data_IF_090569969519
#
_entry.id   IF_090569969519
#
_cell.length_a   1.000
_cell.length_b   1.000
_cell.length_c   1.000
_cell.angle_alpha   90.00
_cell.angle_beta   90.00
_cell.angle_gamma   90.00
#
_symmetry.space_group_name_H-M   'P 1'
#
loop_
_entity.id
_entity.type
_entity.pdbx_description
1 polymer ?
#
# COMPACT_ATOMS: atom_id res chain seq x y z
N UNK A 1 -6.25 -3.94 -22.40
CA UNK A 1 -5.44 -4.83 -21.50
C UNK A 1 -4.09 -4.05 -21.23
N UNK A 2 -4.47 -2.49 -20.45
CA UNK A 2 -3.64 -1.56 -19.79
C UNK A 2 -3.98 -1.37 -18.20
N UNK A 3 -2.96 -0.83 -17.55
CA UNK A 3 -3.72 -0.64 -16.14
C UNK A 3 -3.06 -1.57 -15.53
N UNK A 4 -3.99 -1.97 -14.26
CA UNK A 4 -3.92 -3.16 -13.08
C UNK A 4 -4.38 -4.14 -13.65
N UNK A 5 -5.30 -4.60 -15.18
CA UNK A 5 -5.47 -5.35 -15.64
C UNK A 5 -4.05 -6.45 -16.01
N UNK A 6 -2.82 -5.64 -16.84
CA UNK A 6 -2.21 -6.20 -17.25
C UNK A 6 -0.56 -6.45 -16.21
N UNK A 7 -0.54 -5.63 -15.34
CA UNK A 7 -0.36 -6.23 -13.96
C UNK A 7 -0.36 -7.26 -13.50
N UNK A 8 -1.66 -7.46 -12.93
CA UNK A 8 -2.04 -8.59 -12.33
C UNK A 8 -1.52 -9.93 -13.20
N UNK A 9 -2.04 -9.30 -14.53
CA UNK A 9 -2.11 -10.98 -15.33
C UNK A 9 -0.04 -11.08 -15.82
N UNK A 10 0.37 -10.76 -15.82
CA UNK A 10 1.97 -10.81 -15.19
C UNK A 10 2.56 -11.29 -14.03
N UNK A 11 1.62 -10.33 -12.76
CA UNK A 11 1.80 -11.31 -11.93
C UNK A 11 1.55 -13.01 -11.49
N UNK A 12 0.25 -13.43 -12.23
CA UNK A 12 -0.45 -14.20 -12.45
C UNK A 12 0.62 -15.41 -13.07
N UNK A 13 1.18 -14.98 -14.06
CA UNK A 13 1.86 -16.02 -15.20
C UNK A 13 3.25 -15.94 -14.61
N UNK A 14 3.60 -15.00 -13.53
CA UNK A 14 4.96 -15.30 -13.10
C UNK A 14 4.25 -16.18 -11.37
N UNK A 15 3.63 -16.59 -11.02
CA UNK A 15 3.62 -17.01 -9.99
C UNK A 15 3.14 -18.62 -10.41
N UNK A 16 4.43 -19.44 -9.00
CA UNK A 16 4.08 -20.62 -9.17
C UNK A 16 2.54 -21.61 -9.74
N UNK A 17 3.05 -22.76 -10.66
CA UNK A 17 1.75 -23.42 -10.80
C UNK A 17 1.31 -23.88 -10.20
N UNK A 18 1.00 -23.85 -9.02
CA UNK A 18 0.11 -24.62 -8.09
C UNK A 18 -0.46 -23.50 -6.93
N UNK A 19 0.13 -22.39 -6.66
CA UNK A 19 -0.50 -21.18 -6.25
C UNK A 19 -1.56 -20.93 -7.39
N UNK A 20 -1.19 -20.68 -8.69
CA UNK A 20 -1.84 -20.48 -9.76
C UNK A 20 -3.03 -21.01 -9.87
N UNK A 21 -2.97 -22.64 -10.28
CA UNK A 21 -4.08 -23.32 -10.16
C UNK A 21 -5.50 -23.38 -8.46
N UNK A 22 -4.68 -22.73 -8.05
CA UNK A 22 -6.01 -22.66 -6.36
C UNK A 22 -6.76 -21.14 -7.46
N UNK A 23 -5.81 -20.34 -7.51
CA UNK A 23 -6.80 -19.31 -8.18
C UNK A 23 -8.26 -19.48 -9.27
N UNK A 24 -6.92 -20.38 -10.18
CA UNK A 24 -8.13 -20.71 -11.55
C UNK A 24 -9.16 -21.62 -10.82
N UNK A 25 -9.31 -22.40 -9.95
CA UNK A 25 -10.28 -23.09 -9.41
C UNK A 25 -11.20 -22.16 -8.46
N UNK A 26 -10.93 -21.47 -7.88
CA UNK A 26 -11.58 -20.32 -7.16
C UNK A 26 -12.11 -19.53 -8.04
N UNK A 27 -11.78 -19.02 -8.97
CA UNK A 27 -12.24 -18.45 -10.34
C UNK A 27 -13.42 -19.42 -11.03
N UNK A 28 -13.19 -20.11 -11.05
CA UNK A 28 -14.47 -21.15 -11.43
C UNK A 28 -13.92 -21.62 -13.09
N UNK A 29 -12.63 -21.94 -13.69
CA UNK A 29 -11.83 -21.70 -14.58
C UNK A 29 -11.99 -20.46 -15.78
N UNK A 30 -12.22 -19.38 -15.09
CA UNK A 30 -12.45 -17.79 -15.78
C UNK A 30 -11.66 -17.14 -15.91
N UNK A 31 -10.03 -17.02 -15.21
CA UNK A 31 -9.25 -16.41 -14.41
C UNK A 31 -8.89 -14.96 -14.88
N UNK A 32 -9.26 -14.71 -16.83
CA UNK A 32 -8.96 -13.76 -17.16
C UNK A 32 -10.07 -12.57 -16.88
N UNK A 33 -11.39 -13.48 -16.88
CA UNK A 33 -12.73 -12.42 -16.56
C UNK A 33 -12.40 -12.05 -14.81
N UNK A 34 -11.91 -13.03 -13.94
CA UNK A 34 -11.44 -12.45 -12.53
C UNK A 34 -10.83 -11.49 -12.71
N UNK A 35 -9.74 -11.78 -13.34
CA UNK A 35 -8.55 -10.69 -13.48
C UNK A 35 -9.25 -9.07 -13.49
N UNK A 36 -9.72 -9.45 -14.78
CA UNK A 36 -10.51 -8.32 -15.29
C UNK A 36 -11.59 -7.24 -14.43
N UNK A 37 -12.56 -8.04 -13.64
CA UNK A 37 -13.71 -7.63 -12.39
C UNK A 37 -12.68 -7.13 -11.37
N UNK A 38 -11.47 -7.71 -11.26
CA UNK A 38 -10.41 -7.59 -9.59
C UNK A 38 -9.53 -6.14 -10.10
N UNK A 39 -9.37 -5.88 -10.99
CA UNK A 39 -8.11 -5.09 -11.75
C UNK A 39 -9.15 -3.25 -11.89
N UNK A 40 -11.00 -4.14 -12.20
CA UNK A 40 -11.80 -2.73 -12.49
C UNK A 40 -11.96 -1.82 -10.89
N UNK A 41 -12.38 -2.84 -9.89
CA UNK A 41 -12.83 -2.52 -8.56
C UNK A 41 -11.38 -2.21 -8.18
N UNK A 42 -10.16 -2.35 -8.31
CA UNK A 42 -9.55 -1.95 -7.91
C UNK A 42 -8.62 -0.75 -8.20
N UNK A 43 -8.87 -0.30 -9.75
CA UNK A 43 -8.44 0.87 -10.07
C UNK A 43 -9.69 1.95 -9.93
N UNK A 44 -10.70 1.96 -9.18
CA UNK A 44 -11.75 2.31 -8.70
C UNK A 44 -11.30 3.02 -7.07
N UNK A 45 -11.31 1.84 -6.21
CA UNK A 45 -11.40 1.36 -4.52
C UNK A 45 -9.84 1.74 -4.54
N UNK A 46 -8.94 1.88 -4.83
CA UNK A 46 -7.71 2.40 -4.54
C UNK A 46 -7.86 3.18 -3.81
N UNK A 47 -7.85 4.70 -4.78
CA UNK A 47 -7.73 6.22 -4.54
C UNK A 47 -8.76 6.45 -2.91
N UNK A 48 -10.14 5.83 -2.90
CA UNK A 48 -10.80 6.08 -1.72
C UNK A 48 -9.84 5.36 -0.39
N UNK A 49 -9.61 4.27 -0.29
CA UNK A 49 -8.71 4.11 0.38
C UNK A 49 -7.24 4.91 0.91
N UNK A 50 -7.04 5.04 -0.30
CA UNK A 50 -5.61 5.77 0.08
C UNK A 50 -6.15 7.11 0.88
N UNK A 51 -7.06 7.63 0.34
CA UNK A 51 -7.39 9.21 1.13
C UNK A 51 -8.08 9.02 2.55
N UNK A 52 -8.67 7.67 3.00
CA UNK A 52 -9.35 7.03 3.79
C UNK A 52 -7.59 6.77 4.66
N UNK A 53 -6.93 6.37 4.42
CA UNK A 53 -6.03 5.59 5.78
C UNK A 53 -4.66 6.95 5.83
N UNK A 54 -4.55 7.78 4.75
CA UNK A 54 -3.90 8.84 4.53
C UNK A 54 -4.74 10.06 5.72
N UNK A 55 -6.44 9.92 5.71
CA UNK A 55 -6.91 10.69 6.68
C UNK A 55 -6.75 10.44 8.35
N UNK A 56 -6.21 8.66 8.42
CA UNK A 56 -6.30 8.04 9.70
C UNK A 56 -4.53 8.75 10.00
N UNK A 57 -3.89 8.65 8.99
CA UNK A 57 -2.34 9.05 9.79
C UNK A 57 -2.36 10.35 9.77
N UNK A 58 -3.23 11.01 9.45
CA UNK A 58 -2.82 12.56 10.28
C UNK A 58 -3.37 12.43 11.21
N UNK A 59 -4.85 11.74 11.80
CA UNK A 59 -5.20 11.78 13.45
C UNK A 59 -3.80 10.70 14.10
N UNK A 60 -3.10 10.20 13.45
CA UNK A 60 -2.24 8.85 14.61
C UNK A 60 -1.12 10.17 14.94
N UNK A 61 -0.65 11.40 13.89
CA UNK A 61 0.18 12.88 14.59
C UNK A 61 -0.37 13.39 15.77
N UNK A 62 -1.73 13.40 15.60
CA UNK A 62 -2.33 14.19 16.66
C UNK A 62 -2.50 13.31 18.08
N UNK A 63 -1.85 12.59 18.17
CA UNK A 63 -1.70 11.36 19.36
C UNK A 63 -0.14 11.99 19.53
N UNK A 64 0.55 11.94 19.19
CA UNK A 64 2.29 12.56 19.55
C UNK A 64 1.97 14.08 20.14
N UNK A 65 1.75 15.28 19.22
CA UNK A 65 1.68 16.41 19.35
C UNK A 65 -0.22 16.78 19.59
N UNK A 66 -0.86 16.97 20.63
CA UNK A 66 -2.24 17.55 20.24
C UNK A 66 -2.05 18.98 19.87
N UNK A 67 -1.56 19.97 19.93
CA UNK A 67 -0.97 21.44 19.56
C UNK A 67 -1.07 21.15 18.24
N UNK A 68 -0.58 20.21 17.58
CA UNK A 68 -0.36 20.91 15.79
C UNK A 68 -1.86 21.13 15.51
N UNK A 69 -1.80 21.98 14.43
CA UNK A 69 -3.33 22.12 13.91
C UNK A 69 -3.39 21.46 12.58
N UNK A 70 -4.72 21.13 12.20
CA UNK A 70 -4.74 20.19 11.22
C UNK A 70 -3.78 20.08 9.95
N UNK A 71 -3.71 21.21 9.47
CA UNK A 71 -2.86 21.49 7.86
C UNK A 71 -1.57 20.99 8.23
N UNK A 72 -1.20 21.35 9.58
CA UNK A 72 0.35 21.03 10.41
C UNK A 72 0.16 19.46 9.98
N UNK A 73 -0.25 18.72 10.42
CA UNK A 73 -0.18 17.02 10.99
C UNK A 73 -0.64 16.66 8.90
N UNK A 74 -1.41 17.73 8.50
CA UNK A 74 -1.77 17.27 7.00
C UNK A 74 -0.54 17.17 6.11
N UNK A 75 0.13 18.11 6.58
CA UNK A 75 1.39 18.52 5.69
C UNK A 75 2.49 17.39 5.79
N UNK A 76 2.73 17.35 6.90
CA UNK A 76 3.55 16.15 7.80
C UNK A 76 3.28 14.62 7.48
N UNK A 77 2.22 14.41 7.04
CA UNK A 77 1.86 13.15 6.79
C UNK A 77 1.42 13.17 5.04
N UNK A 78 1.66 14.49 4.45
CA UNK A 78 1.52 14.01 3.12
C UNK A 78 3.04 14.28 2.53
N UNK A 79 3.84 14.67 3.30
CA UNK A 79 5.52 14.63 3.43
C UNK A 79 5.83 13.00 3.20
N UNK A 80 5.61 12.52 4.26
CA UNK A 80 5.90 10.92 4.87
C UNK A 80 5.58 10.06 3.33
N UNK A 81 4.34 10.52 3.08
CA UNK A 81 3.76 9.25 2.33
C UNK A 81 4.10 9.60 0.89
N UNK A 82 4.94 10.98 0.13
CA UNK A 82 5.29 11.42 -0.63
C UNK A 82 6.27 10.56 -1.34
N UNK A 83 7.02 10.79 0.06
CA UNK A 83 8.64 9.85 -0.01
C UNK A 83 8.40 9.05 0.11
N UNK A 84 7.66 7.86 0.33
CA UNK A 84 6.94 6.44 0.54
C UNK A 84 7.39 6.25 -1.20
N UNK A 85 5.80 7.19 -1.52
CA UNK A 85 5.87 7.04 -2.91
C UNK A 85 6.20 7.18 -4.09
N UNK A 86 7.55 7.92 -3.77
CA UNK A 86 8.63 8.09 -4.74
C UNK A 86 9.09 6.83 -4.94
N UNK A 87 9.80 6.48 -3.40
CA UNK A 87 10.65 5.52 -3.31
C UNK A 87 9.88 3.98 -3.97
N UNK A 88 8.59 4.02 -3.86
CA UNK A 88 7.94 3.00 -4.10
C UNK A 88 7.79 3.00 -5.84
N UNK A 89 7.70 3.76 -6.39
CA UNK A 89 7.69 4.07 -8.10
C UNK A 89 8.55 3.52 -8.56
N UNK A 90 9.62 4.23 -8.00
CA UNK A 90 11.29 3.93 -8.30
C UNK A 90 11.51 2.10 -8.29
N UNK A 91 11.02 1.63 -7.38
CA UNK A 91 10.85 0.25 -7.05
C UNK A 91 9.90 -0.95 -8.28
N UNK A 92 9.05 -0.03 -8.46
CA UNK A 92 8.06 -0.51 -9.84
C UNK A 92 8.89 -1.27 -10.77
N UNK A 93 9.87 -0.84 -11.37
CA UNK A 93 10.91 -1.68 -12.55
C UNK A 93 11.31 -2.94 -12.05
N UNK A 94 11.39 -3.33 -10.83
CA UNK A 94 12.03 -4.27 -9.95
C UNK A 94 11.31 -5.10 -9.96
N UNK A 95 10.24 -5.17 -10.15
CA UNK A 95 8.51 -6.01 -9.95
C UNK A 95 8.48 -6.74 -11.80
N UNK A 96 9.06 -5.80 -12.77
CA UNK A 96 8.93 -6.27 -14.22
C UNK A 96 9.68 -7.00 -14.63
N UNK A 97 11.31 -6.40 -14.01
CA UNK A 97 12.26 -7.51 -14.49
C UNK A 97 13.03 -8.75 -13.54
N UNK A 98 12.67 -10.52 -14.34
CA UNK A 98 12.68 -11.13 -14.22
C UNK A 98 13.77 -11.60 -13.19
N UNK A 99 15.15 -10.98 -13.39
CA UNK A 99 16.60 -10.86 -12.92
C UNK A 99 16.38 -10.03 -11.49
N UNK A 100 15.41 -9.09 -11.31
CA UNK A 100 15.26 -8.01 -10.31
C UNK A 100 14.08 -8.92 -8.73
N UNK A 101 13.74 -9.74 -9.35
CA UNK A 101 12.44 -10.18 -8.60
C UNK A 101 12.98 -10.41 -7.19
N UNK A 102 13.96 -11.29 -6.76
CA UNK A 102 13.80 -11.45 -5.62
C UNK A 102 14.35 -9.64 -4.72
N UNK A 103 14.54 -8.60 -5.25
CA UNK A 103 14.48 -7.09 -4.58
C UNK A 103 12.50 -6.77 -4.36
N UNK A 104 11.80 -7.51 -4.99
CA UNK A 104 10.91 -7.55 -4.64
C UNK A 104 10.68 -7.68 -3.44
N UNK A 105 10.66 -8.07 -2.77
CA UNK A 105 11.39 -9.03 -1.05
C UNK A 105 11.32 -8.08 -0.20
N UNK A 106 12.38 -7.08 -0.74
CA UNK A 106 13.29 -5.81 -0.18
C UNK A 106 12.81 -4.46 -0.31
N UNK A 107 11.87 -4.12 -1.56
CA UNK A 107 11.06 -3.19 -1.69
C UNK A 107 10.19 -2.53 -0.34
N UNK A 108 9.29 -3.42 -0.09
CA UNK A 108 8.89 -3.15 1.61
C UNK A 108 9.68 -2.37 2.62
N UNK A 109 10.81 -3.08 2.74
CA UNK A 109 11.84 -2.39 3.91
C UNK A 109 12.37 -1.10 3.49
N UNK A 110 12.54 -1.16 2.16
CA UNK A 110 13.47 0.22 1.48
C UNK A 110 11.94 1.43 1.73
N UNK A 111 10.57 1.09 1.51
CA UNK A 111 9.60 2.45 1.89
C UNK A 111 9.51 2.14 3.36
N UNK A 112 9.64 1.22 4.17
CA UNK A 112 9.83 1.31 5.59
C UNK A 112 10.98 2.57 6.04
N UNK A 113 11.86 2.21 5.33
CA UNK A 113 13.21 3.23 5.66
C UNK A 113 12.42 4.59 5.19
N UNK A 114 12.34 4.67 4.10
CA UNK A 114 12.36 5.69 3.94
C UNK A 114 10.70 6.71 4.54
N UNK A 115 10.15 5.89 4.84
CA UNK A 115 9.07 6.81 6.16
C UNK A 115 9.71 7.26 7.40
N UNK A 116 10.52 6.07 7.42
CA UNK A 116 11.12 6.15 9.03
C UNK A 116 12.27 7.49 8.83
N UNK A 117 12.90 7.67 8.09
CA UNK A 117 13.84 8.40 7.64
C UNK A 117 13.45 10.08 7.90
N UNK A 118 12.30 10.18 6.41
CA UNK A 118 11.53 10.93 6.53
C UNK A 118 11.04 11.55 7.78
N UNK A 119 10.40 11.08 8.24
CA UNK A 119 9.53 11.44 10.10
C UNK A 119 10.45 11.80 10.55
N UNK A 120 11.76 11.46 11.16
CA UNK A 120 13.16 11.75 11.84
C UNK A 120 13.70 12.85 12.03
N UNK A 121 13.82 13.10 10.48
CA UNK A 121 14.38 14.45 9.90
C UNK A 121 13.52 15.46 10.14
N UNK A 122 12.25 15.65 10.36
CA UNK A 122 11.25 16.49 10.80
C UNK A 122 10.67 16.47 12.01
N UNK A 123 10.80 15.06 12.76
CA UNK A 123 10.46 15.06 13.92
C UNK A 123 11.28 15.90 15.24
N UNK A 124 11.87 16.34 15.02
CA UNK A 124 12.71 16.97 16.50
C UNK A 124 12.02 18.75 16.19
N UNK A 125 11.49 18.94 17.26
CA UNK A 125 10.77 20.51 17.55
C UNK A 125 9.38 20.91 16.64
N UNK A 126 9.06 19.65 15.88
CA UNK A 126 7.49 19.56 15.74
C UNK A 126 6.68 18.59 16.32
N UNK A 127 7.67 17.50 16.52
CA UNK A 127 6.41 16.61 17.44
C UNK A 127 7.13 15.55 18.58
N UNK A 128 8.75 16.55 18.82
CA UNK A 128 8.85 16.12 19.88
C UNK A 128 10.38 17.06 19.94
N UNK A 129 10.15 17.16 21.53
CA UNK A 129 11.31 18.40 21.82
C UNK A 129 12.67 17.78 21.77
N UNK A 130 12.95 16.40 22.47
CA UNK A 130 14.21 15.61 22.39
C UNK A 130 14.26 14.87 21.47
N UNK A 131 16.17 14.42 21.13
CA UNK A 131 15.97 13.66 20.35
C UNK A 131 16.04 12.68 20.32
N UNK A 132 15.73 12.00 21.81
CA UNK A 132 15.31 10.94 22.30
C UNK A 132 14.39 10.59 21.74
N UNK A 133 13.46 11.79 22.07
CA UNK A 133 11.68 11.90 21.40
C UNK A 133 11.34 11.24 20.41
N UNK A 134 12.37 12.07 19.19
CA UNK A 134 12.20 12.35 17.96
C UNK A 134 12.51 10.86 17.39
N UNK A 135 13.36 10.00 17.85
CA UNK A 135 13.47 8.54 17.33
C UNK A 135 12.31 7.92 17.93
N UNK A 136 12.06 7.90 18.92
CA UNK A 136 10.98 7.09 19.31
C UNK A 136 9.32 7.33 18.53
N UNK A 137 9.14 8.27 18.62
CA UNK A 137 7.79 8.63 18.28
C UNK A 137 8.05 8.53 16.88
N UNK A 138 9.01 8.61 15.82
CA UNK A 138 9.50 8.09 14.30
C UNK A 138 9.25 6.58 14.01
N UNK A 139 9.81 6.18 15.00
CA UNK A 139 9.29 4.46 14.98
C UNK A 139 8.19 4.33 15.03
N UNK A 140 7.25 4.78 16.12
CA UNK A 140 5.88 4.46 16.53
C UNK A 140 5.17 5.09 15.33
N UNK A 141 5.48 6.09 14.48
CA UNK A 141 4.53 6.65 14.01
C UNK A 141 4.72 5.65 12.46
N UNK A 142 6.07 5.27 12.16
CA UNK A 142 6.54 4.39 11.06
C UNK A 142 5.73 2.99 11.00
N UNK A 143 5.63 2.41 12.39
CA UNK A 143 5.29 1.14 12.50
C UNK A 143 3.40 1.63 12.21
N UNK A 144 2.57 2.74 12.84
CA UNK A 144 1.50 2.79 12.73
C UNK A 144 1.00 3.30 10.94
N UNK A 145 2.29 3.55 9.81
CA UNK A 145 1.80 4.23 8.93
C UNK A 145 1.45 2.03 7.93
N UNK A 146 2.82 1.70 8.80
CA UNK A 146 3.05 0.23 8.00
C UNK A 146 1.73 -0.67 8.15
N UNK A 147 0.94 -0.65 9.67
CA UNK A 147 0.16 -0.81 10.17
C UNK A 147 -1.48 -0.78 9.19
N UNK A 148 -1.62 0.90 8.94
CA UNK A 148 -2.52 1.57 8.07
C UNK A 148 -2.14 1.00 6.19
N UNK A 149 -1.22 0.97 6.06
CA UNK A 149 -0.45 0.12 4.69
C UNK A 149 -0.85 -0.81 4.29
N UNK A 150 -0.89 -2.02 5.44
CA UNK A 150 -1.31 -3.40 5.60
C UNK A 150 -2.53 -3.83 5.34
N UNK A 151 -3.50 -3.03 6.47
CA UNK A 151 -4.64 -3.11 6.62
C UNK A 151 -5.74 -2.68 5.40
N UNK A 152 -4.77 -1.31 4.76
CA UNK A 152 -5.65 -0.99 3.74
C UNK A 152 -5.42 -2.01 2.26
N UNK A 153 -3.73 -2.39 1.88
CA UNK A 153 -3.87 -3.23 1.25
C UNK A 153 -4.78 -4.93 1.37
N UNK A 154 -5.10 -5.10 2.89
CA UNK A 154 -5.82 -6.34 2.92
C UNK A 154 -7.44 -5.73 2.58
N UNK A 155 -7.79 -5.04 2.81
CA UNK A 155 -9.42 -4.43 2.93
C UNK A 155 -9.04 -4.41 1.20
N UNK A 156 -8.40 -3.53 0.56
CA UNK A 156 -8.36 -3.50 -0.81
C UNK A 156 -8.69 -4.77 -1.37
N UNK A 157 -7.68 -5.88 -1.43
CA UNK A 157 -7.76 -7.14 -1.85
C UNK A 157 -9.02 -8.21 -1.67
N UNK A 158 -9.66 -8.19 -0.29
CA UNK A 158 -10.73 -8.43 -0.01
C UNK A 158 -12.30 -7.63 -0.77
N UNK A 159 -11.95 -6.88 -1.18
CA UNK A 159 -13.28 -5.60 -1.88
C UNK A 159 -13.26 -6.24 -3.07
N UNK A 160 -12.04 -6.28 -3.70
CA UNK A 160 -11.98 -6.59 -4.96
C UNK A 160 -11.99 -8.11 -5.25
N UNK A 161 -11.66 -8.98 -4.56
CA UNK A 161 -11.85 -10.20 -4.74
C UNK A 161 -13.60 -10.65 -4.63
N UNK A 162 -14.23 -10.15 -3.49
CA UNK A 162 -15.60 -10.41 -3.07
C UNK A 162 -16.37 -9.80 -4.58
N UNK A 163 -16.02 -8.34 -5.27
CA UNK A 163 -16.82 -7.88 -6.13
C UNK A 163 -16.62 -8.94 -7.84
N UNK A 164 -14.95 -9.11 -7.70
CA UNK A 164 -14.67 -9.71 -9.00
C UNK A 164 -15.70 -11.71 -8.61
N UNK A 165 -15.68 -12.21 -7.42
CA UNK A 165 -16.41 -13.72 -7.81
C UNK A 165 -18.17 -13.13 -7.76
N UNK A 166 -18.17 -12.31 -7.11
CA UNK A 166 -19.66 -11.74 -6.93
C UNK A 166 -20.53 -11.62 -8.84
N UNK A 167 -19.70 -10.79 -9.42
CA UNK A 167 -19.84 -10.19 -10.48
C UNK A 167 -19.43 -11.35 -11.34
N UNK A 168 -18.89 -12.63 -11.27
CA UNK A 168 -18.78 -13.56 -12.22
C UNK A 168 -20.34 -14.41 -12.02
N UNK A 169 -20.42 -14.38 -10.48
CA UNK A 169 -22.14 -15.37 -10.29
C UNK A 169 -22.89 -14.64 -10.97
N UNK A 170 -22.88 -13.72 -10.93
CA UNK A 170 -24.21 -12.76 -11.63
C UNK A 170 -23.83 -12.91 -13.67
N UNK A 171 -23.05 -13.75 -13.67
CA UNK A 171 -23.27 -13.42 -15.34
C UNK A 171 -23.07 -14.87 -15.90
N UNK A 172 -23.29 -15.96 -14.87
CA UNK A 172 -23.73 -17.30 -15.20
C UNK A 172 -25.72 -17.44 -14.59
#
# INVERSE_FOLDING_TARGET
MGGWEGMLTRQFAAMDPASREIFERAAGGDLPTFISHYANAFGFLQSILLTLFTSLSVFALGWFRPQLSWPSRLNIAMGVLTAGTVVGLLLLPTMALPNMFALVWISPAIVVLAYFLTTLRGARGVIADTLSGAWIKSIVYTIVLILLVLLSGLVLSLICAFHALTSMQAAT
#
